data_IF_730046292071
#
_entry.id   IF_730046292071
#
_cell.length_a   1.000
_cell.length_b   1.000
_cell.length_c   1.000
_cell.angle_alpha   90.00
_cell.angle_beta   90.00
_cell.angle_gamma   90.00
#
_symmetry.space_group_name_H-M   'P 1'
#
loop_
_entity.id
_entity.type
_entity.pdbx_description
1 polymer ?
#
# COMPACT_ATOMS: atom_id res chain seq x y z
N UNK A 1 -20.73 3.17 21.45
CA UNK A 1 -19.41 4.42 21.30
C UNK A 1 -18.70 3.59 19.63
N UNK A 2 -19.10 4.32 19.16
CA UNK A 2 -18.89 4.08 17.43
C UNK A 2 -17.20 5.03 17.52
N UNK A 3 -16.43 4.19 17.05
CA UNK A 3 -15.20 4.91 16.69
C UNK A 3 -14.79 5.66 15.63
N UNK A 4 -15.94 6.21 14.57
CA UNK A 4 -16.24 6.89 13.62
C UNK A 4 -17.59 7.42 13.56
N UNK A 5 -17.86 8.73 12.90
CA UNK A 5 -18.96 9.58 12.98
C UNK A 5 -19.91 9.20 11.79
N UNK A 6 -18.87 9.00 10.63
CA UNK A 6 -19.82 8.35 9.46
C UNK A 6 -18.88 7.53 8.39
N UNK A 7 -19.57 6.68 7.58
CA UNK A 7 -18.73 5.93 6.59
C UNK A 7 -17.66 6.79 5.75
N UNK A 8 -18.10 8.17 5.92
CA UNK A 8 -17.52 9.34 4.55
C UNK A 8 -15.82 9.46 5.69
N UNK A 9 -15.67 9.14 6.70
CA UNK A 9 -14.58 9.56 7.81
C UNK A 9 -14.07 8.14 7.70
N UNK A 10 -14.58 6.69 8.15
CA UNK A 10 -13.55 5.52 7.67
C UNK A 10 -12.93 5.60 6.35
N UNK A 11 -14.01 5.85 5.13
CA UNK A 11 -13.15 6.07 3.64
C UNK A 11 -12.20 6.66 3.66
N UNK A 12 -12.01 7.70 3.86
CA UNK A 12 -11.21 9.09 3.72
C UNK A 12 -9.72 8.63 4.72
N UNK A 13 -9.98 8.00 5.79
CA UNK A 13 -8.87 7.36 6.86
C UNK A 13 -7.98 6.16 6.09
N UNK A 14 -8.68 5.27 5.85
CA UNK A 14 -8.53 4.13 4.86
C UNK A 14 -8.12 4.61 3.76
N UNK A 15 -8.37 5.07 3.06
CA UNK A 15 -7.61 5.47 1.70
C UNK A 15 -6.16 6.24 2.46
N UNK A 16 -6.32 7.30 2.90
CA UNK A 16 -4.82 7.85 3.60
C UNK A 16 -3.94 6.95 4.04
N UNK A 17 -4.12 5.98 4.46
CA UNK A 17 -3.72 4.84 5.55
C UNK A 17 -2.71 3.68 3.90
N UNK A 18 -3.69 3.41 2.92
CA UNK A 18 -3.43 2.74 1.84
C UNK A 18 -2.66 3.32 1.03
N UNK A 19 -2.68 4.66 0.85
CA UNK A 19 -1.76 5.56 0.04
C UNK A 19 0.10 5.76 0.92
N UNK A 20 -0.13 5.81 2.19
CA UNK A 20 0.73 6.21 2.79
C UNK A 20 1.66 4.47 3.05
N UNK A 21 0.58 3.04 3.74
CA UNK A 21 1.10 1.84 3.22
C UNK A 21 2.00 1.41 1.91
N UNK A 22 1.67 2.01 1.03
CA UNK A 22 1.54 1.28 -0.37
C UNK A 22 2.69 2.31 -0.96
N UNK A 23 2.99 4.01 -0.64
CA UNK A 23 4.02 4.54 -1.21
C UNK A 23 4.82 5.05 -0.91
N UNK A 24 4.78 5.04 0.67
CA UNK A 24 5.92 5.73 1.78
C UNK A 24 6.37 4.49 3.04
N UNK A 25 5.69 3.65 3.56
CA UNK A 25 5.91 2.91 4.77
C UNK A 25 7.06 1.49 3.72
N UNK A 26 8.43 1.43 4.83
CA UNK A 26 9.31 0.53 4.34
C UNK A 26 8.80 -0.66 4.99
N UNK A 27 8.87 -1.87 4.20
CA UNK A 27 8.47 -3.34 4.97
C UNK A 27 9.75 -4.01 5.15
N UNK A 28 10.11 -5.02 5.96
CA UNK A 28 11.39 -5.91 5.97
C UNK A 28 11.01 -6.76 5.50
N UNK A 29 10.16 -7.61 5.24
CA UNK A 29 9.46 -8.80 4.00
C UNK A 29 9.75 -8.03 2.85
N UNK A 30 10.18 -6.87 2.52
CA UNK A 30 10.01 -6.44 0.97
C UNK A 30 11.52 -5.90 0.91
N UNK A 31 12.36 -6.25 2.23
CA UNK A 31 13.91 -5.42 2.03
C UNK A 31 14.00 -3.76 2.26
N UNK A 32 12.87 -3.51 3.64
CA UNK A 32 12.84 -2.56 4.03
C UNK A 32 12.84 -1.14 3.18
N UNK A 33 11.77 -1.55 1.73
CA UNK A 33 11.46 -0.75 1.11
C UNK A 33 9.72 -0.68 0.71
N UNK A 34 9.29 0.44 0.28
CA UNK A 34 7.94 0.45 0.56
C UNK A 34 7.14 -0.40 -1.16
N UNK A 35 6.03 -0.70 -0.77
CA UNK A 35 5.22 -1.96 -1.73
C UNK A 35 5.30 -1.08 -3.25
N UNK A 36 5.56 -0.19 -3.41
CA UNK A 36 5.41 0.69 -4.66
C UNK A 36 6.44 0.24 -5.74
N UNK A 37 7.69 0.36 -5.08
CA UNK A 37 9.44 0.15 -4.92
C UNK A 37 9.12 -1.35 -5.53
N UNK A 38 8.94 -2.45 -4.47
CA UNK A 38 8.57 -3.69 -4.94
C UNK A 38 8.38 -4.38 -6.16
N UNK A 39 7.40 -3.80 -6.34
CA UNK A 39 6.32 -4.01 -7.47
C UNK A 39 7.05 -3.61 -8.83
N UNK A 40 7.92 -2.59 -8.63
CA UNK A 40 8.54 -1.57 -9.95
C UNK A 40 9.54 -2.29 -10.38
N UNK A 41 10.84 -2.88 -9.40
CA UNK A 41 11.90 -3.59 -9.63
C UNK A 41 10.70 -5.29 -10.01
N UNK A 42 10.02 -5.40 -9.73
CA UNK A 42 9.32 -6.63 -10.20
C UNK A 42 8.86 -6.57 -11.89
N UNK A 43 8.58 -5.88 -12.17
CA UNK A 43 7.72 -5.42 -13.25
C UNK A 43 8.99 -4.79 -14.04
N UNK A 44 10.64 -4.42 -13.76
CA UNK A 44 11.57 -4.04 -14.64
C UNK A 44 11.94 -5.63 -14.80
N UNK A 45 12.19 -6.31 -13.75
CA UNK A 45 12.73 -7.83 -13.96
C UNK A 45 11.80 -8.75 -14.91
N UNK A 46 10.25 -8.60 -14.95
CA UNK A 46 9.60 -9.42 -15.67
C UNK A 46 8.57 -9.12 -16.15
N UNK A 47 7.95 -8.37 -17.09
CA UNK A 47 7.05 -7.57 -17.40
C UNK A 47 5.76 -8.32 -17.29
N UNK A 48 6.16 -9.96 -17.16
CA UNK A 48 4.76 -10.34 -17.19
C UNK A 48 4.53 -11.22 -15.94
N UNK A 49 5.01 -10.32 -14.50
CA UNK A 49 4.24 -10.39 -13.45
C UNK A 49 3.55 -10.38 -13.13
N UNK A 50 1.83 -10.92 -12.45
CA UNK A 50 1.41 -10.34 -11.98
C UNK A 50 0.79 -11.10 -10.58
N UNK A 51 0.57 -10.15 -9.87
CA UNK A 51 -0.07 -10.55 -8.37
C UNK A 51 -1.29 -11.75 -8.24
N UNK A 52 -1.83 -11.98 -9.60
CA UNK A 52 -2.67 -13.11 -9.64
C UNK A 52 -2.23 -14.12 -10.83
#
# INVERSE_FOLDING_TARGET
>A
MYLFRSLSEVRTLTEDWRTEYNEERPHSSLGNMPPVIYARQKLDGDPHWRWY
#
